data_IF_081556618161
#
_entry.id   IF_081556618161
#
_cell.length_a   1.000
_cell.length_b   1.000
_cell.length_c   1.000
_cell.angle_alpha   90.00
_cell.angle_beta   90.00
_cell.angle_gamma   90.00
#
_symmetry.space_group_name_H-M   'P 1'
#
loop_
_entity.id
_entity.type
_entity.pdbx_description
1 polymer ?
#
# COMPACT_ATOMS: atom_id res chain seq x y z
N UNK A 1 3.96 19.69 17.67
CA UNK A 1 3.04 19.49 17.19
C UNK A 1 3.60 19.05 15.46
N UNK A 2 3.38 17.25 15.09
CA UNK A 2 4.22 16.99 14.07
C UNK A 2 4.05 17.25 12.59
N UNK A 3 2.38 18.12 12.75
CA UNK A 3 1.97 18.35 11.32
C UNK A 3 2.15 19.75 11.00
N UNK A 4 3.29 20.81 11.86
CA UNK A 4 3.86 21.87 12.09
C UNK A 4 5.27 21.87 11.17
N UNK A 5 6.20 20.44 12.07
CA UNK A 5 7.24 20.53 11.22
C UNK A 5 7.15 20.39 9.94
N UNK A 6 6.43 19.11 9.37
CA UNK A 6 6.41 18.63 7.86
C UNK A 6 5.68 19.85 7.28
N UNK A 7 4.54 20.91 7.49
CA UNK A 7 4.71 22.06 7.25
C UNK A 7 5.89 23.44 6.78
N UNK A 8 7.06 23.27 7.54
CA UNK A 8 8.40 23.32 7.78
C UNK A 8 8.90 23.00 6.48
N UNK A 9 9.17 21.41 6.64
CA UNK A 9 9.65 21.02 5.22
C UNK A 9 9.06 21.42 3.99
N UNK A 10 7.81 21.27 4.46
CA UNK A 10 7.20 21.77 2.37
C UNK A 10 8.03 23.30 1.90
N UNK A 11 8.01 23.86 3.19
CA UNK A 11 8.26 25.50 2.63
C UNK A 11 9.81 25.40 2.48
N UNK A 12 10.49 24.28 2.75
CA UNK A 12 12.08 24.09 2.58
C UNK A 12 12.52 23.97 1.22
N UNK A 13 12.00 22.90 1.25
CA UNK A 13 12.13 21.97 -0.37
C UNK A 13 11.26 22.25 -1.18
N UNK A 14 9.95 23.61 -1.09
CA UNK A 14 9.28 24.42 -2.12
C UNK A 14 10.25 25.65 -2.42
N UNK A 15 11.45 25.74 -1.40
CA UNK A 15 12.48 27.08 -2.08
C UNK A 15 13.86 25.89 -2.66
N UNK A 16 13.72 24.83 -2.34
CA UNK A 16 14.97 23.89 -2.90
C UNK A 16 14.21 24.16 -4.23
N UNK A 17 13.27 23.62 -4.84
CA UNK A 17 12.71 23.25 -6.08
C UNK A 17 12.58 24.76 -6.98
N UNK A 18 12.72 25.87 -6.07
CA UNK A 18 12.86 27.59 -6.96
C UNK A 18 14.46 27.07 -7.01
N UNK A 19 15.15 27.25 -6.15
CA UNK A 19 16.75 27.10 -6.39
C UNK A 19 17.41 26.51 -7.32
N UNK A 20 17.12 25.21 -7.28
CA UNK A 20 18.33 23.82 -7.78
C UNK A 20 17.23 23.60 -8.87
N UNK A 21 15.80 23.30 -9.31
CA UNK A 21 15.01 23.07 -10.28
C UNK A 21 14.07 22.06 -10.02
N UNK A 22 13.34 21.16 -10.68
CA UNK A 22 12.55 20.10 -10.12
C UNK A 22 13.98 18.50 -10.54
N UNK A 23 14.18 18.10 -9.26
CA UNK A 23 14.63 17.05 -9.20
C UNK A 23 14.21 16.13 -8.50
N UNK A 24 14.50 14.77 -8.94
CA UNK A 24 13.59 13.73 -8.11
C UNK A 24 13.80 13.82 -6.50
N UNK A 25 14.85 13.64 -6.11
CA UNK A 25 14.97 14.32 -4.41
C UNK A 25 14.24 15.33 -3.62
N UNK A 26 13.62 15.96 -4.43
CA UNK A 26 13.24 17.50 -4.13
C UNK A 26 11.18 17.08 -4.00
N UNK A 27 11.31 16.35 -5.10
CA UNK A 27 9.82 15.90 -5.59
C UNK A 27 9.37 14.58 -4.65
N UNK A 28 10.29 13.29 -4.30
CA UNK A 28 10.61 12.56 -3.24
C UNK A 28 10.21 13.27 -1.91
N UNK A 29 11.07 14.08 -1.63
CA UNK A 29 10.61 14.52 -0.31
C UNK A 29 9.84 15.70 -0.17
N UNK A 30 8.74 16.39 -1.04
CA UNK A 30 7.94 16.93 -0.66
C UNK A 30 6.68 15.92 -0.66
N UNK A 31 6.60 14.83 -1.84
CA UNK A 31 5.93 14.23 -1.98
C UNK A 31 5.61 13.08 -0.09
N UNK A 32 6.39 12.87 0.22
CA UNK A 32 7.00 12.86 1.89
C UNK A 32 6.57 13.03 2.63
N UNK A 33 6.61 14.58 2.43
CA UNK A 33 6.02 15.69 3.24
C UNK A 33 4.86 15.54 3.18
N UNK A 34 4.06 15.86 1.95
CA UNK A 34 2.42 15.53 1.64
C UNK A 34 1.50 14.28 2.05
N UNK A 35 2.29 13.29 2.33
CA UNK A 35 2.03 11.90 2.99
C UNK A 35 1.74 11.93 4.03
N UNK A 36 2.32 12.40 4.73
CA UNK A 36 2.65 12.77 6.39
C UNK A 36 1.67 14.01 6.98
N UNK A 37 1.24 15.05 6.19
CA UNK A 37 0.03 15.89 6.39
C UNK A 37 -1.11 15.19 5.61
N UNK A 38 -1.46 14.04 5.19
CA UNK A 38 -2.56 13.18 4.73
C UNK A 38 -2.83 13.67 3.52
N UNK A 39 -1.84 14.49 2.76
CA UNK A 39 -2.81 15.08 1.98
C UNK A 39 -2.46 14.02 0.25
N UNK A 40 -3.05 13.11 0.11
CA UNK A 40 -2.67 11.77 -0.12
C UNK A 40 -2.36 12.24 -1.81
N UNK A 41 -3.72 12.94 -2.63
CA UNK A 41 -3.59 13.50 -4.21
C UNK A 41 -2.24 14.08 -4.59
N UNK A 42 -2.01 14.98 -3.54
CA UNK A 42 -0.57 15.73 -3.95
C UNK A 42 0.72 14.67 -3.53
N UNK A 43 0.89 13.82 -2.16
CA UNK A 43 1.78 12.99 -2.45
C UNK A 43 1.86 12.24 -3.41
N UNK A 44 0.97 11.44 -4.18
CA UNK A 44 0.89 10.66 -5.47
C UNK A 44 1.40 11.43 -6.59
N UNK A 45 1.19 12.75 -7.10
CA UNK A 45 1.66 13.29 -7.94
C UNK A 45 3.13 13.81 -7.61
N UNK A 46 3.48 14.33 -6.90
CA UNK A 46 4.71 14.72 -6.45
C UNK A 46 5.80 12.94 -6.27
N UNK A 47 5.27 12.46 -5.81
CA UNK A 47 6.07 10.92 -6.17
C UNK A 47 6.21 9.80 -7.51
N UNK A 48 4.80 10.26 -8.38
CA UNK A 48 4.68 9.84 -9.52
C UNK A 48 5.98 10.64 -10.14
N UNK A 49 6.41 11.94 -10.25
CA UNK A 49 7.02 12.70 -10.89
C UNK A 49 8.72 12.03 -10.34
N UNK A 50 8.39 11.93 -8.95
CA UNK A 50 9.70 11.56 -8.86
C UNK A 50 10.29 9.85 -9.42
N UNK A 51 9.29 9.30 -9.32
CA UNK A 51 9.94 7.77 -10.14
C UNK A 51 9.66 7.96 -11.60
N UNK A 52 9.12 8.85 -12.15
CA UNK A 52 9.38 9.32 -13.40
C UNK A 52 10.60 9.58 -13.93
N UNK A 53 11.39 10.60 -13.25
CA UNK A 53 13.04 11.05 -13.22
C UNK A 53 13.72 9.43 -12.66
N UNK A 54 13.69 9.21 -11.76
CA UNK A 54 14.40 7.72 -11.49
C UNK A 54 13.60 6.60 -10.69
N UNK A 55 13.02 5.83 -12.28
CA UNK A 55 12.39 4.50 -12.40
C UNK A 55 12.65 3.36 -10.92
N UNK A 56 14.44 3.18 -10.69
CA UNK A 56 14.56 2.28 -10.14
C UNK A 56 15.25 3.06 -8.60
N UNK A 57 14.26 3.53 -7.68
CA UNK A 57 14.72 4.48 -6.71
C UNK A 57 13.56 3.96 -5.41
N UNK A 58 14.20 3.21 -4.81
CA UNK A 58 13.13 1.84 -3.82
C UNK A 58 12.33 2.67 -3.13
N UNK A 59 12.86 4.07 -2.27
CA UNK A 59 12.29 4.61 -1.27
C UNK A 59 11.29 5.65 -1.72
N UNK A 60 11.41 6.51 -3.32
CA UNK A 60 10.56 6.59 -4.31
C UNK A 60 9.21 6.22 -4.32
N UNK A 61 9.50 4.68 -4.59
CA UNK A 61 8.80 3.43 -5.29
C UNK A 61 7.42 3.05 -3.90
N UNK A 62 8.65 2.64 -3.09
CA UNK A 62 7.88 2.87 -1.30
C UNK A 62 6.88 3.67 -1.14
N UNK A 63 7.45 5.36 -1.28
CA UNK A 63 6.29 6.01 -0.67
C UNK A 63 5.19 6.27 -1.49
N UNK A 64 5.31 6.16 -2.70
CA UNK A 64 4.11 5.91 -4.44
C UNK A 64 2.53 4.76 -3.48
N UNK A 65 3.56 4.04 -3.23
CA UNK A 65 3.06 2.42 -2.93
C UNK A 65 2.36 3.01 -1.58
N UNK A 66 2.85 3.69 -0.42
CA UNK A 66 2.03 3.93 0.43
C UNK A 66 0.84 4.99 0.63
N UNK A 67 1.67 6.13 -0.48
CA UNK A 67 0.51 6.81 -0.83
C UNK A 67 -1.29 6.22 -1.43
N UNK A 68 -1.20 5.16 -2.25
CA UNK A 68 -1.54 4.30 -3.19
C UNK A 68 -2.69 3.70 -2.21
N UNK A 69 -1.61 3.36 -1.25
CA UNK A 69 -2.60 2.10 -0.60
C UNK A 69 -3.71 3.39 0.73
N UNK A 70 -2.97 4.17 0.41
CA UNK A 70 -4.08 5.40 1.82
C UNK A 70 -5.10 5.31 1.33
N UNK A 71 -5.13 5.68 -0.37
CA UNK A 71 -6.21 6.19 -0.93
C UNK A 71 -7.09 4.84 -1.13
N UNK A 72 -6.58 4.33 -0.73
CA UNK A 72 -7.26 2.31 -1.06
C UNK A 72 -7.33 1.80 -2.87
N UNK A 73 -5.91 2.34 -3.71
CA UNK A 73 -5.89 2.17 -4.52
C UNK A 73 -4.71 0.94 -4.27
N UNK A 74 -5.14 -0.10 -4.31
CA UNK A 74 -4.19 -1.36 -3.39
C UNK A 74 -3.61 -2.15 -4.48
N UNK A 75 -4.41 -2.41 -5.94
CA UNK A 75 -3.49 -3.00 -6.94
C UNK A 75 -2.78 -2.90 -7.71
N UNK A 76 -3.00 -0.73 -7.26
CA UNK A 76 -1.61 -0.45 -7.92
C UNK A 76 -0.91 0.05 -7.76
N UNK A 77 -0.56 -0.13 -5.76
CA UNK A 77 0.25 0.21 -4.71
C UNK A 77 1.30 -1.01 -4.79
N UNK A 78 0.68 -1.97 -5.37
CA UNK A 78 0.87 -3.88 -5.12
C UNK A 78 2.11 -3.95 -6.41
N UNK A 79 1.89 -3.07 -7.44
CA UNK A 79 2.58 -3.11 -8.34
C UNK A 79 4.11 -2.01 -8.31
N UNK A 80 4.64 -1.25 -7.64
CA UNK A 80 5.11 -0.37 -7.29
C UNK A 80 5.67 -1.11 -6.00
N UNK A 81 5.13 -1.32 -4.81
CA UNK A 81 6.02 -1.98 -3.84
C UNK A 81 6.33 -3.36 -4.05
N UNK A 82 6.13 -3.98 -5.18
CA UNK A 82 7.27 -5.47 -5.95
C UNK A 82 8.42 -4.72 -6.66
N UNK A 83 8.03 -3.96 -6.85
CA UNK A 83 9.33 -3.43 -8.22
C UNK A 83 10.23 -2.46 -6.62
N UNK A 84 9.97 -1.82 -5.79
CA UNK A 84 10.68 -1.42 -4.18
C UNK A 84 11.48 -2.50 -3.62
N UNK A 85 10.85 -4.06 -3.51
CA UNK A 85 10.93 -5.01 -2.89
C UNK A 85 12.31 -5.82 -3.52
N UNK A 86 11.90 -5.80 -4.94
CA UNK A 86 13.16 -6.14 -5.68
C UNK A 86 14.17 -5.45 -5.78
N UNK A 87 14.59 -4.28 -6.17
CA UNK A 87 15.38 -3.57 -5.93
C UNK A 87 16.17 -3.34 -4.71
N UNK A 88 15.50 -3.18 -3.59
CA UNK A 88 15.88 -3.06 -2.38
C UNK A 88 16.61 -4.84 -1.72
N UNK A 89 16.15 -6.20 -2.53
CA UNK A 89 16.36 -7.36 -2.30
C UNK A 89 15.52 -7.55 -1.64
N UNK A 90 14.56 -7.15 -0.52
CA UNK A 90 13.12 -7.35 0.47
C UNK A 90 14.08 -6.78 1.96
N UNK A 91 15.34 -6.26 1.83
CA UNK A 91 15.78 -5.58 3.00
C UNK A 91 15.56 -4.63 3.70
N UNK A 92 14.52 -4.01 3.38
CA UNK A 92 13.73 -2.54 4.12
C UNK A 92 12.43 -3.66 5.18
N UNK A 93 12.34 -3.61 6.20
CA UNK A 93 11.02 -3.88 6.54
C UNK A 93 10.03 -3.11 6.09
N UNK A 94 10.03 -1.71 6.17
CA UNK A 94 8.90 -0.68 5.58
C UNK A 94 8.09 -1.35 4.53
N UNK A 95 8.96 -1.56 3.33
CA UNK A 95 9.00 -1.90 2.06
C UNK A 95 7.98 -3.43 2.40
N UNK A 96 8.58 -4.30 2.94
CA UNK A 96 8.16 -5.37 3.07
C UNK A 96 6.45 -5.42 3.91
N UNK A 97 5.97 -4.60 4.70
CA UNK A 97 4.76 -4.27 6.03
C UNK A 97 4.36 -3.57 4.56
N UNK A 98 4.66 -2.45 3.64
CA UNK A 98 3.38 -1.94 2.88
C UNK A 98 3.33 -3.17 1.87
N UNK A 99 3.94 -3.75 1.26
CA UNK A 99 3.77 -4.57 0.58
C UNK A 99 2.48 -5.86 0.86
N UNK A 100 2.99 -6.55 2.23
CA UNK A 100 1.75 -7.36 3.08
C UNK A 100 0.76 -6.45 2.55
N UNK A 101 0.40 -5.41 3.35
CA UNK A 101 -0.60 -4.47 3.80
C UNK A 101 -1.30 -4.21 2.16
N UNK A 102 -0.66 -4.28 1.02
CA UNK A 102 -1.48 -4.17 -0.38
C UNK A 102 -1.66 -5.83 -0.71
N UNK A 103 -1.05 -6.75 -0.28
CA UNK A 103 -1.95 -7.97 -0.68
C UNK A 103 -3.07 -8.19 0.20
N UNK A 104 -2.55 -7.96 1.69
CA UNK A 104 -4.21 -8.26 2.45
C UNK A 104 -5.23 -7.36 1.82
N UNK A 105 -5.18 -6.16 1.55
CA UNK A 105 -5.86 -5.02 1.16
C UNK A 105 -7.05 -5.99 -0.37
N UNK A 106 -6.09 -6.47 -1.14
CA UNK A 106 -6.53 -7.12 -2.31
C UNK A 106 -7.51 -8.27 -2.11
N UNK A 107 -6.75 -9.36 -1.44
CA UNK A 107 -7.08 -10.56 -0.54
C UNK A 107 -9.08 -10.43 0.06
N UNK A 108 -8.82 -9.63 0.84
CA UNK A 108 -9.90 -9.16 1.66
C UNK A 108 -10.93 -8.09 0.36
N UNK A 109 -10.51 -7.67 -0.92
CA UNK A 109 -11.43 -7.03 -1.53
C UNK A 109 -12.29 -8.34 -2.84
N UNK A 110 -11.51 -9.19 -2.97
CA UNK A 110 -11.86 -10.44 -3.48
C UNK A 110 -13.04 -11.09 -2.63
N UNK A 111 -12.79 -11.13 -1.76
CA UNK A 111 -13.59 -11.69 -0.61
C UNK A 111 -15.05 -11.44 -0.43
N UNK A 112 -15.55 -10.25 -0.95
CA UNK A 112 -16.75 -9.58 -0.94
C UNK A 112 -17.45 -9.66 -2.40
N UNK A 113 -17.62 -11.35 -2.47
CA UNK A 113 -18.55 -11.95 -3.56
C UNK A 113 -19.67 -11.31 -2.62
N UNK A 114 -20.91 -11.43 -4.13
CA UNK A 114 -22.41 -10.78 -3.82
C UNK A 114 -23.07 -11.47 -2.78
N UNK A 115 -22.81 -12.88 -2.56
CA UNK A 115 -23.54 -13.80 -1.81
C UNK A 115 -23.03 -13.80 0.05
N UNK A 116 -22.24 -12.78 -0.05
CA UNK A 116 -21.13 -12.98 1.94
C UNK A 116 -20.92 -14.14 2.77
N UNK A 117 -20.58 -15.13 1.56
CA UNK A 117 -19.72 -16.20 1.76
C UNK A 117 -18.30 -15.55 2.38
N UNK A 118 -17.99 -16.32 3.88
CA UNK A 118 -16.68 -16.25 4.24
C UNK A 118 -15.93 -17.22 4.37
N UNK A 119 -14.89 -17.08 3.38
CA UNK A 119 -13.91 -17.83 2.86
C UNK A 119 -12.51 -17.99 4.01
N UNK A 120 -11.97 -18.34 5.22
CA UNK A 120 -11.02 -18.30 5.66
C UNK A 120 -10.01 -19.28 5.62
N UNK A 121 -8.78 -18.43 5.08
CA UNK A 121 -7.54 -19.16 4.55
C UNK A 121 -6.51 -19.25 5.90
N UNK A 122 -7.08 -20.47 6.23
CA UNK A 122 -6.03 -21.37 7.31
C UNK A 122 -4.99 -21.60 6.94
N UNK A 123 -3.62 -20.91 7.11
CA UNK A 123 -2.10 -21.31 7.11
C UNK A 123 -1.72 -22.36 7.71
N UNK A 124 -1.71 -24.08 6.98
CA UNK A 124 -0.88 -24.80 8.05
C UNK A 124 0.72 -24.58 7.33
N UNK A 125 1.20 -24.82 8.26
CA UNK A 125 2.77 -24.68 8.15
C UNK A 125 3.40 -25.63 6.96
N UNK A 126 4.11 -25.22 5.98
CA UNK A 126 4.73 -25.85 4.48
C UNK A 126 4.29 -25.54 3.20
N UNK A 127 3.57 -24.52 3.19
CA UNK A 127 3.33 -23.68 1.99
C UNK A 127 2.29 -24.39 1.01
N UNK A 128 1.15 -25.18 1.86
CA UNK A 128 -0.13 -25.08 1.02
C UNK A 128 -1.03 -24.90 1.09
N UNK A 129 -1.77 -23.95 0.85
CA UNK A 129 -3.32 -23.35 0.34
C UNK A 129 -4.07 -24.21 -0.14
N UNK A 130 -5.36 -24.21 0.91
CA UNK A 130 -6.67 -25.01 0.77
C UNK A 130 -7.76 -23.94 0.93
N UNK A 131 -8.53 -23.36 0.15
CA UNK A 131 -9.99 -22.65 0.52
C UNK A 131 -10.47 -23.44 0.93
N UNK A 132 -11.16 -23.09 1.80
CA UNK A 132 -12.45 -23.67 3.07
C UNK A 132 -13.58 -22.87 2.83
N UNK A 133 -14.65 -23.55 2.57
CA UNK A 133 -16.08 -22.60 2.36
C UNK A 133 -16.15 -22.96 4.19
N UNK A 134 -16.00 -21.56 4.60
CA UNK A 134 -16.76 -21.45 5.88
C UNK A 134 -18.62 -21.40 5.87
N UNK A 135 -18.88 -22.99 5.61
CA UNK A 135 -20.31 -23.44 5.42
C UNK A 135 -20.60 -23.09 7.09
N UNK A 136 -21.72 -21.71 6.87
CA UNK A 136 -22.71 -21.37 8.30
C UNK A 136 -23.08 -22.56 9.13
N UNK A 137 -22.65 -22.63 10.43
CA UNK A 137 -23.10 -23.37 11.95
C UNK A 137 -24.89 -22.65 12.02
N UNK A 138 -25.88 -22.55 11.09
CA UNK A 138 -27.12 -22.27 11.65
C UNK A 138 -28.03 -23.49 10.70
N UNK A 139 -28.68 -23.78 11.39
CA UNK A 139 -30.42 -24.63 11.37
C UNK A 139 -30.69 -25.22 10.15
N UNK A 140 -31.12 -26.72 10.06
CA UNK A 140 -32.53 -26.88 9.90
C UNK A 140 -32.86 -28.02 10.65
N UNK A 141 -33.75 -28.50 11.74
CA UNK A 141 -34.26 -29.76 11.76
C UNK A 141 -34.57 -30.04 10.43
N UNK A 142 -35.01 -31.37 9.97
CA UNK A 142 -35.95 -32.26 10.22
C UNK A 142 -35.42 -33.46 9.49
N UNK A 143 -35.10 -34.66 10.16
CA UNK A 143 -35.04 -36.00 9.27
C UNK A 143 -36.45 -37.05 10.23
N UNK A 144 -37.28 -36.95 10.07
CA UNK A 144 -38.22 -38.12 10.33
C UNK A 144 -37.61 -39.60 10.54
N UNK A 145 -37.87 -40.24 11.22
CA UNK A 145 -38.30 -41.56 11.46
C UNK A 145 -38.88 -41.81 12.52
N UNK A 146 -40.39 -42.59 12.23
CA UNK A 146 -41.36 -43.42 13.19
C UNK A 146 -41.03 -44.44 14.09
#
# INVERSE_FOLDING_TARGET
MAAGEYELALDAFTRAYLEEGPKPEVFSSLGSANLSLGRLGQAEDLLRRAVDMEPDWPEALNNLGLALLQQGKAAEAEQYLRRAYALDNGESDAIRDNLRRALEMLENSDHTDADGTAYNLVQYGGGVYRIQSATGASAQEAEQQP
#
